data_IF_749968501279
#
_entry.id   IF_749968501279
#
_cell.length_a   1.000
_cell.length_b   1.000
_cell.length_c   1.000
_cell.angle_alpha   90.00
_cell.angle_beta   90.00
_cell.angle_gamma   90.00
#
_symmetry.space_group_name_H-M   'P 1'
#
loop_
_entity.id
_entity.type
_entity.pdbx_description
1 polymer ?
#
# COMPACT_ATOMS: atom_id res chain seq x y z
N UNK A 1 -2.85 -24.02 -33.26
CA UNK A 1 -3.96 -23.49 -33.56
C UNK A 1 -3.79 -22.59 -31.45
N UNK A 2 -2.62 -22.78 -30.65
CA UNK A 2 -2.92 -22.66 -29.20
C UNK A 2 -1.58 -21.12 -29.35
N UNK A 3 -0.77 -20.56 -30.88
CA UNK A 3 -0.22 -19.48 -30.12
C UNK A 3 -0.58 -18.22 -31.34
N UNK A 4 -1.81 -18.55 -31.59
CA UNK A 4 -2.79 -17.33 -32.50
C UNK A 4 -3.18 -16.76 -31.21
N UNK A 5 -3.88 -17.36 -29.98
CA UNK A 5 -4.42 -16.47 -28.85
C UNK A 5 -3.63 -15.95 -28.02
N UNK A 6 -2.80 -17.20 -27.56
CA UNK A 6 -1.52 -16.89 -26.76
C UNK A 6 -0.08 -16.26 -27.06
N UNK A 7 0.04 -15.40 -27.86
CA UNK A 7 1.91 -14.61 -28.35
C UNK A 7 2.33 -15.02 -26.97
N UNK A 8 3.34 -14.89 -27.29
CA UNK A 8 4.81 -15.53 -26.04
C UNK A 8 5.21 -14.35 -25.52
N UNK A 9 4.36 -13.13 -25.61
CA UNK A 9 4.74 -12.15 -24.95
C UNK A 9 3.86 -11.78 -23.93
N UNK A 10 2.70 -12.50 -24.52
CA UNK A 10 1.29 -12.13 -23.31
C UNK A 10 1.57 -12.35 -21.46
N UNK A 11 2.57 -13.41 -21.38
CA UNK A 11 2.88 -13.10 -19.76
C UNK A 11 3.65 -11.78 -19.45
N UNK A 12 4.25 -11.30 -20.21
CA UNK A 12 5.27 -9.73 -19.85
C UNK A 12 4.56 -9.12 -19.48
N UNK A 13 2.73 -8.73 -20.34
CA UNK A 13 2.15 -7.66 -19.64
C UNK A 13 1.25 -8.16 -18.35
N UNK A 14 0.95 -9.74 -18.11
CA UNK A 14 0.48 -10.22 -16.77
C UNK A 14 1.44 -9.99 -16.12
N UNK A 15 2.83 -9.84 -15.91
CA UNK A 15 3.42 -9.97 -14.76
C UNK A 15 3.64 -8.13 -14.57
N UNK A 16 3.62 -7.74 -15.47
CA UNK A 16 3.96 -6.12 -15.43
C UNK A 16 2.02 -4.97 -14.88
N UNK A 17 1.16 -5.71 -15.09
CA UNK A 17 0.41 -5.60 -14.61
C UNK A 17 0.62 -6.11 -12.97
N UNK A 18 0.72 -7.22 -12.80
CA UNK A 18 0.88 -7.50 -11.10
C UNK A 18 1.52 -6.34 -10.42
N UNK A 19 3.16 -6.43 -11.22
CA UNK A 19 4.32 -5.16 -10.56
C UNK A 19 3.54 -4.07 -10.47
N UNK A 20 2.68 -3.78 -11.57
CA UNK A 20 2.04 -2.53 -11.41
C UNK A 20 1.43 -2.57 -10.17
N UNK A 21 0.53 -3.46 -9.98
CA UNK A 21 -0.51 -2.64 -9.12
C UNK A 21 0.04 -2.93 -7.25
N UNK A 22 0.87 -3.67 -7.62
CA UNK A 22 1.55 -3.72 -6.37
C UNK A 22 2.55 -2.73 -5.94
N UNK A 23 3.11 -2.28 -6.87
CA UNK A 23 3.60 -1.04 -6.78
C UNK A 23 3.09 0.44 -6.44
N UNK A 24 2.05 0.78 -7.22
CA UNK A 24 0.99 2.01 -6.74
C UNK A 24 0.38 1.66 -5.50
N UNK A 25 -0.59 0.31 -5.04
CA UNK A 25 -1.20 0.29 -3.60
C UNK A 25 0.02 0.36 -2.32
N UNK A 26 0.98 -0.14 -2.95
CA UNK A 26 2.22 -0.03 -1.51
C UNK A 26 2.39 1.51 -1.36
N UNK A 27 3.03 2.19 -2.47
CA UNK A 27 3.17 3.74 -2.49
C UNK A 27 2.04 4.85 -2.01
N UNK A 28 0.52 4.31 -2.26
CA UNK A 28 -0.53 4.72 -1.57
C UNK A 28 -0.35 4.14 0.21
N UNK A 29 -0.32 3.12 0.09
CA UNK A 29 0.33 2.85 1.72
C UNK A 29 1.28 3.52 2.40
N UNK A 30 2.63 3.25 2.14
CA UNK A 30 3.57 3.81 2.28
C UNK A 30 2.91 5.49 2.55
N UNK A 31 2.85 6.10 1.60
CA UNK A 31 2.84 7.74 1.67
C UNK A 31 1.64 7.86 2.97
N UNK A 32 0.50 7.16 3.55
CA UNK A 32 -0.78 7.07 3.91
C UNK A 32 -0.20 6.98 5.95
N UNK A 33 1.06 5.98 5.38
CA UNK A 33 1.64 5.45 6.93
C UNK A 33 2.42 6.46 7.35
N UNK A 34 3.53 7.27 6.43
CA UNK A 34 4.18 8.07 6.78
C UNK A 34 3.96 9.72 7.38
N UNK A 35 2.48 9.87 6.79
CA UNK A 35 1.33 11.24 7.50
C UNK A 35 0.81 11.18 8.51
N UNK A 36 0.43 9.47 8.76
CA UNK A 36 -0.35 9.08 10.20
C UNK A 36 1.37 8.91 11.26
N UNK A 37 1.79 9.08 11.04
CA UNK A 37 2.98 9.07 11.78
C UNK A 37 3.59 10.10 12.31
N UNK A 38 3.76 10.95 11.56
CA UNK A 38 3.71 12.52 11.87
C UNK A 38 2.89 12.98 12.59
N UNK A 39 1.77 12.20 12.48
CA UNK A 39 0.79 13.18 13.22
C UNK A 39 0.65 12.51 14.74
N UNK A 40 1.21 10.96 14.66
CA UNK A 40 1.15 10.07 16.19
C UNK A 40 2.26 10.52 16.88
N UNK A 41 3.10 10.82 16.34
CA UNK A 41 4.65 11.06 16.91
C UNK A 41 4.47 12.54 18.09
N UNK A 42 3.72 13.91 17.25
CA UNK A 42 3.27 14.79 17.85
C UNK A 42 2.36 14.12 18.79
N UNK A 43 1.20 13.99 18.90
CA UNK A 43 0.08 13.33 19.63
C UNK A 43 0.78 12.08 21.02
N UNK A 44 1.74 11.75 20.92
CA UNK A 44 2.25 11.23 21.47
C UNK A 44 3.01 11.60 22.83
N UNK A 45 3.39 13.07 22.35
CA UNK A 45 3.66 13.95 23.90
C UNK A 45 2.95 14.29 24.15
N UNK A 46 1.70 14.89 23.55
CA UNK A 46 0.42 15.76 24.17
C UNK A 46 -0.41 15.41 25.19
N UNK A 47 -0.91 13.51 24.35
CA UNK A 47 -1.85 12.99 25.42
C UNK A 47 -0.89 11.47 24.91
N UNK A 48 -0.38 10.71 25.98
CA UNK A 48 0.12 9.55 25.17
C UNK A 48 -0.93 8.03 25.55
N UNK A 49 -1.87 8.65 26.24
CA UNK A 49 -3.30 7.62 26.38
C UNK A 49 -3.77 7.25 24.84
N UNK A 50 -3.77 8.05 23.80
CA UNK A 50 -4.49 8.44 22.79
C UNK A 50 -3.70 7.70 21.40
N UNK A 51 -1.95 7.94 22.09
CA UNK A 51 -1.67 6.74 20.74
C UNK A 51 -2.25 5.46 19.93
N UNK A 52 -3.04 4.63 21.10
CA UNK A 52 -3.08 3.50 20.36
C UNK A 52 -4.26 3.39 19.85
N UNK A 53 -5.26 4.30 19.97
CA UNK A 53 -6.37 4.51 19.16
C UNK A 53 -6.04 5.16 17.95
N UNK A 54 -5.25 6.13 17.85
CA UNK A 54 -4.48 6.89 16.57
C UNK A 54 -4.16 5.79 16.16
N UNK A 55 -3.42 4.74 15.96
CA UNK A 55 -3.01 3.74 14.66
C UNK A 55 -4.02 3.03 14.17
N UNK A 56 -5.20 3.29 14.27
CA UNK A 56 -6.24 2.75 13.35
C UNK A 56 -5.91 3.22 11.87
N UNK A 57 -5.57 4.98 11.47
CA UNK A 57 -5.15 5.29 10.37
C UNK A 57 -4.25 4.15 9.73
N UNK A 58 -2.91 3.87 9.97
CA UNK A 58 -1.98 3.34 9.87
C UNK A 58 -2.66 1.73 9.37
N UNK A 59 -3.22 1.11 10.08
CA UNK A 59 -3.74 -0.37 9.68
C UNK A 59 -4.65 -0.07 8.52
N UNK A 60 -5.24 0.76 8.29
CA UNK A 60 -6.40 1.24 7.53
C UNK A 60 -5.31 1.24 6.19
N UNK A 61 -4.49 2.40 6.41
CA UNK A 61 -3.93 2.21 4.98
C UNK A 61 -2.54 1.18 4.51
N UNK A 62 -2.37 0.51 5.82
CA UNK A 62 -1.47 -1.39 5.60
C UNK A 62 -2.20 -1.89 4.70
N UNK A 63 -3.62 -1.96 4.76
CA UNK A 63 -4.76 -2.78 4.21
C UNK A 63 -4.86 -2.92 3.05
N UNK A 64 -4.62 -1.82 2.43
CA UNK A 64 -4.86 -0.92 0.98
C UNK A 64 -3.07 -1.61 0.14
N UNK A 65 -2.17 -2.19 0.97
CA UNK A 65 -1.10 -2.27 0.81
C UNK A 65 -0.37 -3.69 -0.23
N UNK A 66 -2.36 -4.46 -0.14
CA UNK A 66 -2.05 -5.77 -0.42
C UNK A 66 -3.59 -5.55 -1.59
#
# INVERSE_FOLDING_TARGET
>A
MSLEVCPVYAPFFGFAGVASSMIFSTIGAAYGTAKAGIGITGLGIMKPEAVMKSLIPVVMAGIIAV
#
